data_IF_430693659117
#
_entry.id   IF_430693659117
#
_cell.length_a   1.000
_cell.length_b   1.000
_cell.length_c   1.000
_cell.angle_alpha   90.00
_cell.angle_beta   90.00
_cell.angle_gamma   90.00
#
_symmetry.space_group_name_H-M   'P 1'
#
loop_
_entity.id
_entity.type
_entity.pdbx_description
1 polymer ?
#
# COMPACT_ATOMS: atom_id res chain seq x y z
N UNK A 1 60.09 27.87 -38.00
CA UNK A 1 60.32 27.03 -37.02
C UNK A 1 59.75 27.75 -35.31
N UNK A 2 58.44 26.87 -34.90
CA UNK A 2 57.41 27.46 -34.19
C UNK A 2 56.04 28.07 -33.96
N UNK A 3 55.62 26.88 -34.80
CA UNK A 3 54.27 26.43 -34.83
C UNK A 3 53.50 25.18 -34.05
N UNK A 4 54.48 24.57 -33.64
CA UNK A 4 53.82 22.63 -33.48
C UNK A 4 54.10 22.39 -31.39
N UNK A 5 53.55 23.74 -30.51
CA UNK A 5 53.10 23.14 -29.07
C UNK A 5 52.31 23.79 -28.92
N UNK A 6 51.17 24.23 -29.38
CA UNK A 6 49.83 24.81 -29.07
C UNK A 6 48.29 23.77 -29.26
N UNK A 7 49.07 22.88 -29.45
CA UNK A 7 47.74 21.81 -29.79
C UNK A 7 47.38 20.64 -29.09
N UNK A 8 47.98 20.60 -28.01
CA UNK A 8 47.89 19.22 -27.25
C UNK A 8 47.21 19.34 -25.74
N UNK A 9 46.57 20.88 -25.51
CA UNK A 9 46.16 20.91 -24.04
C UNK A 9 44.60 21.03 -24.10
N UNK A 10 43.74 20.84 -25.48
CA UNK A 10 42.53 20.92 -25.27
C UNK A 10 41.77 19.79 -25.25
N UNK A 11 42.20 18.99 -24.79
CA UNK A 11 41.61 17.24 -25.07
C UNK A 11 41.29 16.68 -23.28
N UNK A 12 40.84 17.52 -22.44
CA UNK A 12 40.62 16.65 -21.28
C UNK A 12 39.74 17.71 -20.27
N UNK A 13 38.58 18.18 -21.34
CA UNK A 13 37.41 19.04 -20.19
C UNK A 13 36.29 18.08 -21.23
N UNK A 14 36.19 17.13 -21.44
CA UNK A 14 35.13 16.39 -21.97
C UNK A 14 34.41 15.43 -21.36
N UNK A 15 34.26 15.25 -20.22
CA UNK A 15 34.10 13.89 -19.57
C UNK A 15 33.29 13.88 -17.84
N UNK A 16 32.36 14.87 -17.77
CA UNK A 16 31.81 14.81 -16.37
C UNK A 16 30.69 15.17 -16.53
N UNK A 17 29.83 14.72 -17.24
CA UNK A 17 28.28 15.06 -17.62
C UNK A 17 27.57 13.63 -17.65
N UNK A 18 27.03 12.81 -17.07
CA UNK A 18 26.65 11.53 -16.48
C UNK A 18 26.66 11.26 -15.08
N UNK A 19 25.71 11.75 -15.04
CA UNK A 19 25.05 11.06 -13.29
C UNK A 19 23.66 12.10 -13.63
N UNK A 20 23.26 12.77 -14.03
CA UNK A 20 21.20 13.42 -13.82
C UNK A 20 20.90 12.00 -12.48
N UNK A 21 21.29 12.29 -11.41
CA UNK A 21 19.88 11.95 -10.92
C UNK A 21 18.37 11.69 -11.41
N UNK A 22 18.05 10.92 -11.71
CA UNK A 22 16.75 11.03 -11.79
C UNK A 22 15.96 11.26 -10.52
N UNK A 23 15.40 12.59 -10.85
CA UNK A 23 14.39 12.91 -9.62
C UNK A 23 13.39 11.50 -9.32
N UNK A 24 13.11 11.53 -8.14
CA UNK A 24 12.30 10.60 -7.56
C UNK A 24 10.55 10.44 -8.31
N UNK A 25 10.37 11.86 -8.65
CA UNK A 25 9.13 11.78 -9.10
C UNK A 25 9.26 11.52 -10.58
N UNK A 26 10.35 11.24 -11.24
CA UNK A 26 10.82 10.84 -12.94
C UNK A 26 10.86 9.12 -13.00
N UNK A 27 10.90 8.46 -11.73
CA UNK A 27 11.57 7.05 -11.43
C UNK A 27 9.62 6.39 -11.59
N UNK A 28 8.96 6.87 -11.65
CA UNK A 28 7.65 6.30 -11.44
C UNK A 28 6.86 6.71 -12.65
N UNK A 29 6.68 5.84 -13.76
CA UNK A 29 5.08 5.66 -14.88
C UNK A 29 3.97 5.96 -14.34
N UNK A 30 3.26 7.02 -15.14
CA UNK A 30 1.85 6.55 -14.61
C UNK A 30 1.49 6.20 -14.45
N UNK A 31 0.73 5.66 -13.70
CA UNK A 31 -0.41 3.88 -13.66
C UNK A 31 -1.85 4.44 -14.58
N UNK A 32 -1.41 3.98 -15.80
CA UNK A 32 -2.93 4.18 -16.61
C UNK A 32 -3.67 3.09 -16.61
N UNK A 33 -4.63 3.48 -15.73
CA UNK A 33 -5.76 2.70 -15.24
C UNK A 33 -7.18 3.42 -14.94
N UNK A 34 -8.37 3.33 -15.45
CA UNK A 34 -9.36 3.44 -14.93
C UNK A 34 -10.11 2.82 -14.20
N UNK A 35 -9.72 3.46 -12.79
CA UNK A 35 -10.24 2.94 -11.50
C UNK A 35 -12.15 2.34 -11.79
N UNK A 36 -12.44 1.36 -11.82
CA UNK A 36 -14.14 0.61 -11.89
C UNK A 36 -14.40 0.27 -10.76
N UNK A 37 -13.63 0.01 -9.30
CA UNK A 37 -13.92 -0.13 -7.91
C UNK A 37 -13.20 0.43 -6.83
N UNK A 38 -13.10 0.47 -5.91
CA UNK A 38 -12.11 0.46 -4.81
C UNK A 38 -11.61 -0.89 -4.41
N UNK A 39 -9.91 -0.64 -3.98
CA UNK A 39 -9.83 -1.62 -3.93
C UNK A 39 -9.06 -2.33 -2.64
N UNK A 40 -9.14 -3.20 -1.76
CA UNK A 40 -8.93 -2.97 0.19
C UNK A 40 -7.78 -4.00 -0.12
N UNK A 41 -6.35 -3.09 0.47
CA UNK A 41 -5.15 -3.79 0.99
C UNK A 41 -5.51 -4.21 2.61
N UNK A 42 -5.36 -4.98 3.13
CA UNK A 42 -5.16 -5.10 4.55
C UNK A 42 -3.41 -5.94 4.67
N UNK A 43 -2.81 -4.63 5.55
CA UNK A 43 -1.78 -5.26 5.90
C UNK A 43 -1.27 -5.48 7.12
N UNK A 44 -0.90 -6.59 7.10
CA UNK A 44 -0.96 -7.44 8.38
C UNK A 44 1.11 -6.86 8.65
N UNK A 45 0.76 -5.94 9.79
CA UNK A 45 2.16 -4.98 10.03
C UNK A 45 2.34 -5.64 11.92
N UNK A 46 3.33 -4.62 12.10
CA UNK A 46 3.47 -4.85 13.71
C UNK A 46 4.86 -3.79 14.01
N UNK A 47 4.59 -3.18 15.16
CA UNK A 47 5.36 -2.13 15.86
C UNK A 47 7.03 -2.04 15.86
N UNK A 48 6.96 -3.74 15.93
CA UNK A 48 8.66 -4.25 16.06
C UNK A 48 9.18 -4.69 14.82
N UNK A 49 8.64 -4.28 13.80
CA UNK A 49 8.72 -5.05 12.63
C UNK A 49 9.60 -4.03 11.67
N UNK A 50 10.97 -4.36 11.45
CA UNK A 50 11.97 -3.70 11.15
C UNK A 50 11.49 -3.17 9.51
N UNK A 51 11.04 -4.06 8.23
CA UNK A 51 10.90 -3.95 7.33
C UNK A 51 9.25 -3.51 7.42
N UNK A 52 8.46 -3.42 7.90
CA UNK A 52 7.03 -2.53 8.04
C UNK A 52 7.15 -1.51 7.38
N UNK A 53 7.97 -0.23 7.76
CA UNK A 53 7.60 0.84 7.45
C UNK A 53 7.57 1.20 5.88
N UNK A 54 8.41 -0.07 4.91
CA UNK A 54 8.61 0.27 3.78
C UNK A 54 7.17 -0.19 2.75
N UNK A 55 6.52 -0.76 3.48
CA UNK A 55 4.93 -1.33 3.23
C UNK A 55 4.49 -0.03 2.94
N UNK A 56 4.69 0.77 4.48
CA UNK A 56 3.62 1.60 4.68
C UNK A 56 3.76 2.79 3.46
N UNK A 57 5.18 3.49 3.06
CA UNK A 57 6.03 3.73 1.85
C UNK A 57 5.13 3.20 0.99
N UNK A 58 5.14 1.94 0.84
CA UNK A 58 4.31 1.60 -0.45
C UNK A 58 2.85 1.94 -1.00
N UNK A 59 1.82 2.10 0.20
CA UNK A 59 0.78 2.49 0.49
C UNK A 59 0.88 3.92 0.37
N UNK A 60 1.21 4.57 0.66
CA UNK A 60 1.59 6.24 1.08
C UNK A 60 1.78 6.33 -0.49
N UNK A 61 2.46 5.71 -0.99
CA UNK A 61 2.76 5.70 -2.62
C UNK A 61 1.54 6.01 -3.45
N UNK A 62 0.81 4.89 -3.42
CA UNK A 62 -0.62 4.39 -4.15
C UNK A 62 -1.37 5.38 -4.14
N UNK A 63 -1.47 5.82 -2.42
CA UNK A 63 -2.42 6.72 -2.01
C UNK A 63 -2.12 7.87 -2.46
N UNK A 64 -1.24 8.25 -2.79
CA UNK A 64 -0.98 10.02 -3.02
C UNK A 64 -1.12 9.65 -4.43
N UNK A 65 -0.97 9.01 -5.88
CA UNK A 65 -1.29 8.63 -6.83
C UNK A 65 -2.52 9.34 -7.55
N UNK A 66 -2.58 10.31 -8.44
CA UNK A 66 -3.61 11.29 -8.73
C UNK A 66 -4.44 10.37 -9.44
N UNK A 67 -4.34 9.54 -9.63
CA UNK A 67 -5.36 8.37 -10.81
C UNK A 67 -5.75 7.67 -9.72
N UNK A 68 -4.83 6.88 -9.46
CA UNK A 68 -5.83 5.64 -8.49
C UNK A 68 -5.94 6.10 -6.53
N UNK A 69 -5.12 6.58 -6.69
CA UNK A 69 -5.35 7.06 -5.01
C UNK A 69 -6.54 7.07 -4.06
N UNK A 70 -7.39 7.81 -4.31
CA UNK A 70 -8.55 7.86 -4.28
C UNK A 70 -9.32 6.58 -4.16
N UNK A 71 -8.78 5.19 -4.67
CA UNK A 71 -9.77 4.25 -4.94
C UNK A 71 -8.47 3.15 -4.33
N UNK A 72 -7.70 3.21 -3.39
CA UNK A 72 -6.95 2.67 -2.37
C UNK A 72 -7.17 2.85 -1.07
N UNK A 73 -8.10 1.56 -0.47
CA UNK A 73 -8.43 1.67 0.43
C UNK A 73 -7.28 0.87 1.69
N UNK A 74 -6.84 1.39 2.43
CA UNK A 74 -5.66 0.69 3.13
C UNK A 74 -6.32 0.37 4.70
N UNK A 75 -5.75 -1.14 5.16
CA UNK A 75 -6.25 -1.31 6.69
C UNK A 75 -4.90 -1.98 7.24
N UNK A 76 -4.15 -1.67 8.58
CA UNK A 76 -3.14 -1.86 9.04
C UNK A 76 -3.67 -3.06 9.96
N UNK A 77 -3.39 -3.99 9.84
CA UNK A 77 -3.82 -5.34 10.93
C UNK A 77 -2.74 -5.66 12.03
N UNK A 78 -2.38 -5.07 13.20
CA UNK A 78 -1.75 -5.38 13.99
C UNK A 78 -1.76 -6.74 14.87
N UNK A 79 -1.01 -7.45 15.10
CA UNK A 79 -1.20 -9.17 15.63
C UNK A 79 0.22 -9.97 15.23
N UNK A 80 0.42 -10.88 15.71
CA UNK A 80 1.33 -11.97 15.93
C UNK A 80 2.70 -11.54 16.89
N UNK A 81 3.86 -12.02 16.38
CA UNK A 81 5.08 -11.88 17.00
C UNK A 81 5.55 -10.30 17.44
N UNK A 82 5.06 -9.62 15.82
CA UNK A 82 5.76 -8.40 15.79
C UNK A 82 4.94 -7.37 16.63
N UNK A 83 3.59 -7.31 16.60
CA UNK A 83 2.90 -7.02 17.79
C UNK A 83 2.90 -6.97 18.95
N UNK A 84 2.44 -5.92 20.24
CA UNK A 84 2.08 -6.23 21.54
C UNK A 84 0.76 -5.71 22.27
N UNK A 85 0.11 -6.30 22.43
CA UNK A 85 -0.84 -5.87 23.65
C UNK A 85 -0.32 -4.77 24.52
N UNK A 86 -1.36 -3.50 25.24
CA UNK A 86 -0.73 -2.85 25.86
C UNK A 86 -0.55 -3.79 27.33
N UNK A 87 -0.70 -4.50 27.66
CA UNK A 87 -0.70 -5.33 28.82
C UNK A 87 0.79 -6.08 28.65
N UNK A 88 1.56 -5.63 27.46
CA UNK A 88 2.62 -6.39 27.38
C UNK A 88 3.95 -5.39 26.99
N UNK A 89 3.77 -4.29 27.23
CA UNK A 89 4.33 -3.54 26.88
C UNK A 89 4.38 -2.43 27.67
N UNK A 90 5.07 -1.16 28.48
CA UNK A 90 5.40 -0.36 28.57
C UNK A 90 4.94 0.99 27.94
N UNK A 91 4.78 0.35 27.06
CA UNK A 91 4.31 1.91 25.91
C UNK A 91 2.77 1.40 25.26
N UNK A 92 2.81 2.40 24.10
CA UNK A 92 1.32 1.81 23.45
C UNK A 92 1.51 0.30 23.07
N UNK A 93 0.57 -0.35 22.92
CA UNK A 93 0.42 -2.08 22.74
C UNK A 93 -0.32 -1.64 21.34
N UNK A 94 0.10 -1.95 19.88
CA UNK A 94 -0.87 -1.91 18.87
C UNK A 94 -1.56 -3.49 18.36
N UNK A 95 -1.28 -4.09 19.21
CA UNK A 95 -2.25 -5.63 18.97
C UNK A 95 -3.56 -5.81 19.19
N UNK A 96 -4.47 -5.94 18.42
CA UNK A 96 -5.64 -6.16 18.99
C UNK A 96 -6.00 -8.00 19.16
N UNK A 97 -7.10 -8.10 19.78
CA UNK A 97 -7.57 -9.73 19.82
C UNK A 97 -8.21 -9.73 17.92
N UNK A 98 -8.65 -9.01 17.42
CA UNK A 98 -9.10 -9.01 15.71
C UNK A 98 -7.61 -9.39 15.12
N UNK A 99 -6.75 -8.56 15.37
CA UNK A 99 -5.73 -8.75 14.96
C UNK A 99 -5.22 -9.98 14.91
N UNK A 100 -4.93 -10.22 15.92
CA UNK A 100 -4.46 -11.74 16.51
C UNK A 100 -5.29 -12.91 15.59
N UNK A 101 -6.11 -12.86 15.40
CA UNK A 101 -7.40 -13.55 14.97
C UNK A 101 -7.51 -13.31 13.36
N UNK A 102 -7.03 -12.31 12.80
CA UNK A 102 -6.59 -12.06 11.33
C UNK A 102 -5.11 -13.05 11.29
N UNK A 103 -4.28 -12.48 11.83
CA UNK A 103 -3.30 -12.62 11.49
C UNK A 103 -3.09 -14.65 11.59
N UNK A 104 -3.55 -15.32 12.62
CA UNK A 104 -3.95 -16.69 12.99
C UNK A 104 -4.46 -17.32 11.81
N UNK A 105 -6.25 -16.46 11.36
CA UNK A 105 -6.72 -17.26 10.03
C UNK A 105 -6.02 -16.98 9.30
N UNK A 106 -5.00 -16.23 8.21
CA UNK A 106 -4.71 -15.97 6.90
C UNK A 106 -2.93 -17.07 7.38
N UNK A 107 -2.55 -17.65 8.77
CA UNK A 107 -1.55 -17.91 8.94
C UNK A 107 0.06 -16.67 8.86
N UNK A 108 -0.52 -16.37 9.16
CA UNK A 108 1.13 -14.68 8.65
C UNK A 108 2.11 -15.42 9.52
N UNK A 109 3.16 -15.62 8.93
CA UNK A 109 4.44 -16.29 9.36
C UNK A 109 5.52 -15.12 9.39
N UNK A 110 5.77 -14.07 8.21
CA UNK A 110 6.43 -13.00 8.42
C UNK A 110 5.92 -11.58 8.00
N UNK A 111 6.51 -10.73 8.20
CA UNK A 111 5.78 -9.23 8.47
C UNK A 111 7.21 -8.61 7.27
N UNK A 112 6.28 -7.60 6.79
CA UNK A 112 5.25 -7.13 6.29
C UNK A 112 4.65 -8.45 5.24
N UNK A 113 3.23 -8.72 5.32
CA UNK A 113 2.55 -9.60 4.49
C UNK A 113 0.65 -8.75 4.30
N UNK A 114 0.75 -8.84 3.14
CA UNK A 114 -0.86 -8.77 2.67
C UNK A 114 -1.65 -9.31 1.93
N UNK A 115 -3.22 -8.84 1.75
CA UNK A 115 -3.87 -9.55 0.86
C UNK A 115 -4.27 -7.89 0.08
N UNK A 116 -4.90 -8.13 -1.29
CA UNK A 116 -5.18 -7.37 -2.16
C UNK A 116 -6.38 -7.86 -2.06
N UNK A 117 -7.77 -7.20 -2.11
CA UNK A 117 -9.30 -8.17 -2.71
C UNK A 117 -9.28 -9.21 -2.01
N UNK A 118 -8.31 -9.79 -1.01
CA UNK A 118 -8.15 -11.49 -0.56
C UNK A 118 -8.07 -12.05 -1.86
N UNK A 119 -7.49 -11.52 -2.63
CA UNK A 119 -7.42 -12.45 -4.33
C UNK A 119 -5.94 -12.91 -4.04
N UNK A 120 -5.70 -14.06 -4.48
CA UNK A 120 -4.65 -14.92 -4.28
C UNK A 120 -3.31 -15.06 -3.36
N UNK A 121 -4.26 -15.08 -2.13
CA UNK A 121 -3.81 -15.05 -1.20
C UNK A 121 -2.67 -13.93 -0.35
N UNK A 122 -1.64 -14.41 0.70
CA UNK A 122 -0.62 -13.39 1.33
C UNK A 122 0.56 -12.86 0.13
N UNK A 123 0.81 -11.67 -0.03
CA UNK A 123 1.49 -11.14 -0.76
C UNK A 123 2.53 -10.14 -0.04
N UNK A 124 3.89 -10.41 -0.51
CA UNK A 124 4.76 -9.36 -0.28
C UNK A 124 4.35 -7.99 -0.59
N UNK A 125 4.63 -7.25 -0.16
CA UNK A 125 4.58 -5.37 -0.26
C UNK A 125 5.30 -5.31 -1.84
N UNK A 126 6.14 -5.67 -2.25
CA UNK A 126 6.41 -5.48 -3.25
C UNK A 126 5.55 -5.76 -5.11
N UNK A 127 4.47 -6.68 -4.65
CA UNK A 127 3.42 -7.01 -5.37
C UNK A 127 2.35 -6.44 -5.27
N UNK A 128 2.11 -5.22 -4.07
CA UNK A 128 1.04 -4.82 -4.19
C UNK A 128 0.40 -4.05 -5.16
N UNK A 129 1.31 -3.02 -5.69
CA UNK A 129 0.77 -2.04 -6.91
C UNK A 129 0.65 -3.11 -8.03
N UNK A 130 1.12 -3.74 -8.31
CA UNK A 130 0.43 -4.91 -9.36
C UNK A 130 -0.66 -5.37 -9.11
N UNK A 131 -1.29 -5.44 -8.16
CA UNK A 131 -2.14 -6.68 -7.79
C UNK A 131 -3.54 -5.02 -7.65
N UNK A 132 -2.88 -4.23 -7.05
CA UNK A 132 -4.27 -3.49 -7.13
C UNK A 132 -4.57 -2.91 -8.27
N UNK A 133 -3.33 -2.33 -9.22
CA UNK A 133 -3.33 -2.15 -10.31
C UNK A 133 -4.74 -2.74 -11.32
N UNK A 134 -4.17 -4.32 -11.27
CA UNK A 134 -5.08 -5.33 -12.27
C UNK A 134 -6.24 -5.36 -11.18
N UNK A 135 -6.86 -5.04 -10.11
CA UNK A 135 -7.66 -5.22 -9.32
C UNK A 135 -8.54 -3.80 -9.44
N UNK A 136 -8.36 -3.41 -9.36
CA UNK A 136 -9.02 -1.74 -10.00
C UNK A 136 -9.54 -1.84 -11.15
N UNK A 137 -8.76 -2.52 -12.47
CA UNK A 137 -9.34 -2.62 -13.77
C UNK A 137 -10.65 -2.89 -14.06
N UNK A 138 -11.23 -4.26 -13.21
CA UNK A 138 -12.44 -5.44 -12.96
C UNK A 138 -13.08 -4.66 -12.47
N UNK A 139 -14.26 -4.45 -13.33
CA UNK A 139 -16.14 -4.73 -12.93
C UNK A 139 -16.09 -5.49 -11.72
N UNK A 140 -16.75 -4.46 -11.03
CA UNK A 140 -17.45 -4.97 -9.21
C UNK A 140 -18.62 -5.87 -9.80
N UNK A 141 -18.72 -6.98 -9.20
CA UNK A 141 -19.66 -7.86 -9.07
C UNK A 141 -20.99 -7.27 -8.28
N UNK A 142 -20.53 -7.00 -6.86
CA UNK A 142 -21.41 -6.22 -5.99
C UNK A 142 -21.19 -4.94 -6.07
N UNK A 143 -22.50 -3.70 -5.00
CA UNK A 143 -22.00 -3.02 -4.64
C UNK A 143 -22.42 -2.48 -3.34
N UNK A 144 -21.31 -2.12 -2.56
CA UNK A 144 -21.74 -1.52 -1.43
C UNK A 144 -21.83 -0.04 -0.99
N UNK A 145 -23.00 0.34 -0.50
CA UNK A 145 -23.42 1.74 -0.03
C UNK A 145 -23.33 1.95 1.31
N UNK A 146 -23.02 2.75 1.97
CA UNK A 146 -23.09 3.67 3.21
C UNK A 146 -24.27 4.60 3.59
N UNK A 147 -25.94 3.83 3.54
CA UNK A 147 -27.24 4.79 3.47
C UNK A 147 -27.09 5.62 4.90
N UNK A 148 -26.39 4.78 6.36
CA UNK A 148 -26.64 5.58 7.02
C UNK A 148 -25.35 5.39 8.29
N UNK A 149 -24.94 6.55 8.15
CA UNK A 149 -23.56 6.47 9.42
C UNK A 149 -23.63 7.32 10.53
N UNK A 150 -24.26 6.85 11.84
CA UNK A 150 -24.17 8.05 12.97
C UNK A 150 -23.25 7.27 13.65
N UNK A 151 -22.18 8.09 14.46
CA UNK A 151 -21.39 7.77 15.39
C UNK A 151 -21.49 8.36 16.58
N UNK A 152 -22.08 8.19 17.90
CA UNK A 152 -21.98 8.58 19.27
C UNK A 152 -20.64 8.27 19.89
N UNK A 153 -19.81 9.38 20.14
CA UNK A 153 -18.54 9.95 21.19
C UNK A 153 -19.00 9.60 22.85
N UNK A 154 -20.13 9.60 22.98
CA UNK A 154 -20.18 8.87 24.52
C UNK A 154 -19.85 7.36 24.88
N UNK A 155 -20.46 6.69 24.13
CA UNK A 155 -20.64 4.74 24.13
C UNK A 155 -19.74 4.53 23.03
N UNK A 156 -18.71 5.43 22.30
CA UNK A 156 -17.86 5.08 21.00
C UNK A 156 -18.93 4.10 20.05
N UNK A 157 -20.02 4.17 20.11
CA UNK A 157 -20.72 3.42 18.82
C UNK A 157 -21.20 3.87 17.94
N UNK A 158 -20.26 3.56 16.27
CA UNK A 158 -20.77 3.69 15.49
C UNK A 158 -22.13 2.60 14.57
N UNK A 159 -22.76 3.21 14.54
CA UNK A 159 -24.28 2.56 13.72
C UNK A 159 -23.87 2.77 12.30
N UNK A 160 -24.11 1.67 11.36
CA UNK A 160 -23.81 2.35 10.07
C UNK A 160 -25.04 0.92 9.18
N UNK A 161 -25.86 1.45 8.18
CA UNK A 161 -26.81 0.75 7.46
C UNK A 161 -26.25 1.13 6.21
N UNK A 162 -26.33 -0.24 5.54
CA UNK A 162 -25.73 -0.55 4.14
C UNK A 162 -26.16 -1.43 3.49
N UNK A 163 -26.54 -1.19 1.99
CA UNK A 163 -27.16 -1.54 0.90
C UNK A 163 -26.49 -2.42 0.26
N UNK A 164 -26.77 -3.56 -0.08
CA UNK A 164 -25.57 -4.32 -0.97
C UNK A 164 -26.33 -4.50 -1.89
N UNK A 165 -26.01 -4.39 -3.65
CA UNK A 165 -26.59 -4.66 -4.64
C UNK A 165 -26.22 -5.50 -5.63
N UNK A 166 -26.23 -6.45 -5.83
CA UNK A 166 -25.56 -7.24 -7.42
C UNK A 166 -25.44 -6.64 -8.59
N UNK A 167 -24.37 -6.57 -9.46
CA UNK A 167 -24.77 -6.02 -10.30
C UNK A 167 -24.14 -7.22 -11.67
N UNK A 168 -24.62 -8.45 -11.14
CA UNK A 168 -24.70 -9.75 -11.58
C UNK A 168 -25.21 -10.62 -11.02
N UNK A 169 -25.49 -12.07 -11.63
CA UNK A 169 -25.56 -13.30 -10.64
C UNK A 169 -24.48 -13.86 -10.13
N UNK A 170 -24.32 -13.36 -8.42
CA UNK A 170 -23.64 -14.06 -7.65
C UNK A 170 -23.70 -15.68 -7.04
N UNK A 171 -23.29 -16.12 -7.20
CA UNK A 171 -23.43 -18.03 -6.62
C UNK A 171 -22.08 -18.06 -6.31
N UNK A 172 -22.04 -17.86 -4.57
CA UNK A 172 -21.53 -17.76 -3.49
C UNK A 172 -21.13 -20.13 -3.57
#
# INVERSE_FOLDING_TARGET
MKLTKILLGALLLGGFTACNDIEQADRYEPIEVTAKKNVLIEDFTGQHCVNCPKAADEIQRMQADSTIGEHVIAVSIHGGSMSKHDSETSGLGLATDEGETYNSRWNVKSWPKGLVDRTGGLQDYESWNASVVSRLAETPKVNITADKVAYDEETRTLKLVTSVSGNADVTG
#
